data_IF_781673943084
#
_entry.id   IF_781673943084
#
_cell.length_a   1.000
_cell.length_b   1.000
_cell.length_c   1.000
_cell.angle_alpha   90.00
_cell.angle_beta   90.00
_cell.angle_gamma   90.00
#
_symmetry.space_group_name_H-M   'P 1'
#
loop_
_entity.id
_entity.type
_entity.pdbx_description
1 polymer ?
#
# COMPACT_ATOMS: atom_id res chain seq x y z
N UNK A 1 6.10 10.37 -25.96
CA UNK A 1 7.07 9.37 -25.47
C UNK A 1 5.77 7.64 -25.32
N UNK A 2 6.55 7.07 -25.77
CA UNK A 2 6.27 5.94 -26.23
C UNK A 2 5.53 4.78 -25.22
N UNK A 3 5.08 3.54 -25.24
CA UNK A 3 4.49 2.35 -24.29
C UNK A 3 6.06 1.51 -24.22
N UNK A 4 6.86 2.55 -24.64
CA UNK A 4 8.85 1.82 -24.11
C UNK A 4 9.00 2.50 -23.21
N UNK A 5 8.78 3.56 -22.63
CA UNK A 5 8.98 4.71 -21.46
C UNK A 5 8.57 3.85 -20.36
N UNK A 6 7.00 2.96 -20.75
CA UNK A 6 6.02 2.53 -19.34
C UNK A 6 6.64 1.23 -19.70
N UNK A 7 7.26 0.57 -20.41
CA UNK A 7 8.32 -0.78 -19.96
C UNK A 7 9.18 -0.45 -19.89
N UNK A 8 10.00 0.52 -20.10
CA UNK A 8 11.28 0.74 -19.03
C UNK A 8 10.93 1.00 -17.64
N UNK A 9 9.81 1.44 -16.98
CA UNK A 9 9.72 1.86 -15.55
C UNK A 9 9.61 0.22 -14.92
N UNK A 10 8.47 -0.60 -16.08
CA UNK A 10 8.60 -1.79 -15.45
C UNK A 10 9.23 -3.09 -15.95
N UNK A 11 10.32 -2.48 -16.38
CA UNK A 11 11.61 -3.02 -16.72
C UNK A 11 12.59 -2.65 -15.30
N UNK A 12 12.49 -1.68 -15.18
CA UNK A 12 13.05 -1.45 -13.60
C UNK A 12 12.85 -2.02 -12.11
N UNK A 13 11.32 -2.60 -12.19
CA UNK A 13 10.76 -3.01 -11.00
C UNK A 13 11.35 -4.90 -11.10
N UNK A 14 11.44 -5.24 -12.35
CA UNK A 14 12.08 -6.40 -12.65
C UNK A 14 13.60 -6.83 -12.25
N UNK A 15 14.43 -5.81 -12.61
CA UNK A 15 16.09 -5.95 -11.95
C UNK A 15 16.23 -6.17 -10.61
N UNK A 16 15.98 -5.58 -9.92
CA UNK A 16 15.78 -6.14 -8.64
C UNK A 16 16.19 -7.24 -7.79
N UNK A 17 15.76 -8.15 -8.90
CA UNK A 17 16.12 -9.82 -8.96
C UNK A 17 18.07 -9.86 -9.07
N UNK A 18 18.69 -8.70 -9.14
CA UNK A 18 20.03 -8.78 -9.49
C UNK A 18 21.06 -8.53 -8.13
N UNK A 19 19.76 -9.13 -6.77
CA UNK A 19 21.18 -8.92 -5.57
C UNK A 19 20.63 -10.20 -5.10
N UNK A 20 21.14 -11.25 -6.02
CA UNK A 20 20.99 -12.84 -5.54
C UNK A 20 22.52 -13.02 -5.33
N UNK A 21 22.86 -12.94 -3.59
CA UNK A 21 24.60 -13.33 -3.68
C UNK A 21 24.75 -12.51 -2.14
N UNK A 22 24.26 -12.73 -1.17
CA UNK A 22 25.27 -12.59 0.02
C UNK A 22 24.30 -13.74 1.02
N UNK A 23 25.25 -14.89 1.33
CA UNK A 23 25.12 -16.04 2.08
C UNK A 23 25.07 -15.27 3.69
N UNK A 24 24.12 -15.57 4.60
CA UNK A 24 24.40 -15.54 6.00
C UNK A 24 25.63 -15.86 6.54
N UNK A 25 26.83 -15.07 6.61
CA UNK A 25 28.00 -15.69 7.78
C UNK A 25 27.59 -16.64 9.09
N UNK A 26 27.31 -17.69 9.57
CA UNK A 26 27.66 -19.03 10.11
C UNK A 26 27.97 -17.36 11.58
N UNK A 27 27.03 -17.19 12.52
CA UNK A 27 28.19 -16.42 13.85
C UNK A 27 27.63 -18.09 14.62
N UNK A 28 28.71 -18.79 15.39
CA UNK A 28 28.39 -19.66 15.90
C UNK A 28 27.95 -19.19 17.38
N UNK A 29 27.38 -19.76 17.96
CA UNK A 29 26.04 -19.44 19.35
C UNK A 29 26.96 -19.39 20.57
N UNK A 30 27.74 -18.40 21.18
CA UNK A 30 27.68 -18.19 22.36
C UNK A 30 27.19 -19.35 23.50
N UNK A 31 27.65 -20.23 23.93
CA UNK A 31 26.87 -20.97 24.96
C UNK A 31 26.67 -20.55 26.25
N UNK A 32 25.12 -19.62 26.12
CA UNK A 32 24.70 -19.50 27.80
C UNK A 32 23.71 -20.18 28.58
N UNK A 33 25.02 -20.61 29.79
CA UNK A 33 24.40 -21.50 30.96
C UNK A 33 23.43 -20.74 31.92
N UNK A 34 22.51 -20.44 31.89
CA UNK A 34 21.46 -20.30 32.94
C UNK A 34 19.99 -20.83 31.84
N UNK A 35 19.21 -21.44 32.66
CA UNK A 35 17.93 -22.33 32.65
C UNK A 35 17.03 -20.82 33.55
N UNK A 36 15.78 -20.24 32.87
CA UNK A 36 15.07 -19.39 33.61
C UNK A 36 13.61 -20.62 34.44
N UNK A 37 13.34 -20.40 35.50
CA UNK A 37 12.18 -21.37 35.94
C UNK A 37 10.82 -21.71 35.28
N UNK A 38 10.45 -22.48 35.42
CA UNK A 38 9.29 -23.00 34.27
C UNK A 38 8.02 -22.15 34.94
N UNK A 39 7.62 -21.65 33.97
CA UNK A 39 6.14 -21.09 33.86
C UNK A 39 5.35 -22.18 33.85
N UNK A 40 4.42 -22.13 35.15
CA UNK A 40 3.78 -22.82 35.40
C UNK A 40 2.34 -22.39 34.93
N UNK A 41 1.57 -23.01 33.94
CA UNK A 41 0.55 -22.67 33.44
C UNK A 41 -0.82 -22.51 34.19
N UNK A 42 -1.32 -21.64 35.59
CA UNK A 42 -2.29 -21.35 36.14
C UNK A 42 -3.56 -21.49 35.31
N UNK A 43 -4.58 -22.24 34.99
CA UNK A 43 -5.94 -22.19 34.77
C UNK A 43 -6.53 -21.32 35.37
N UNK A 44 -6.87 -20.43 34.46
CA UNK A 44 -7.92 -19.14 35.04
C UNK A 44 -9.46 -19.66 35.10
N UNK A 45 -10.17 -19.65 35.62
CA UNK A 45 -11.50 -19.74 35.92
C UNK A 45 -12.47 -19.65 34.89
N UNK A 46 -13.33 -21.06 34.45
CA UNK A 46 -14.33 -20.73 33.53
C UNK A 46 -15.73 -19.77 34.48
N UNK A 47 -15.63 -18.66 34.32
CA UNK A 47 -16.68 -17.45 34.26
C UNK A 47 -18.02 -17.91 32.74
N UNK A 48 -19.22 -18.44 33.24
CA UNK A 48 -19.93 -19.11 32.54
C UNK A 48 -20.61 -17.61 32.28
N UNK A 49 -20.91 -17.04 31.32
CA UNK A 49 -21.94 -15.82 30.74
C UNK A 49 -21.79 -16.30 28.88
N UNK A 50 -22.97 -15.98 28.74
CA UNK A 50 -22.91 -16.22 27.27
C UNK A 50 -22.12 -15.00 26.38
N UNK A 51 -20.84 -15.51 25.83
CA UNK A 51 -19.83 -14.16 25.24
C UNK A 51 -20.77 -13.91 24.03
N UNK A 52 -21.04 -12.62 23.81
CA UNK A 52 -21.10 -12.09 22.45
C UNK A 52 -19.73 -12.02 22.14
N UNK A 53 -19.28 -12.47 21.23
CA UNK A 53 -17.98 -12.38 19.81
C UNK A 53 -17.49 -10.56 20.33
N UNK A 54 -16.90 -10.12 20.72
CA UNK A 54 -16.58 -8.33 20.38
C UNK A 54 -15.06 -9.33 19.56
N UNK A 55 -15.72 -8.45 17.85
CA UNK A 55 -14.41 -8.76 16.83
C UNK A 55 -13.12 -7.75 17.19
N UNK A 56 -13.42 -7.10 18.11
CA UNK A 56 -12.53 -6.12 18.06
C UNK A 56 -10.91 -6.58 19.62
N UNK A 57 -11.19 -7.84 19.95
CA UNK A 57 -9.82 -8.12 21.24
C UNK A 57 -8.99 -9.05 20.76
N UNK A 58 -7.44 -7.74 20.12
CA UNK A 58 -7.11 -8.02 19.92
C UNK A 58 -5.93 -8.86 21.13
N UNK A 59 -5.74 -10.23 20.50
CA UNK A 59 -4.37 -10.67 22.33
C UNK A 59 -3.08 -9.57 22.52
N UNK A 60 -2.84 -9.94 23.42
CA UNK A 60 -1.59 -8.73 24.10
C UNK A 60 -0.20 -9.47 23.13
N UNK A 61 0.28 -8.10 22.73
CA UNK A 61 1.78 -8.74 21.64
C UNK A 61 2.53 -8.61 22.60
N UNK A 62 3.37 -10.08 22.69
CA UNK A 62 5.10 -10.43 23.13
C UNK A 62 5.73 -9.11 22.73
N UNK A 63 6.12 -8.67 22.99
CA UNK A 63 7.52 -7.56 22.57
C UNK A 63 8.67 -8.21 21.60
N UNK A 64 8.92 -7.65 20.89
CA UNK A 64 10.10 -8.54 19.72
C UNK A 64 11.29 -7.83 19.89
N UNK A 65 12.12 -8.51 19.98
CA UNK A 65 13.41 -8.38 19.75
C UNK A 65 14.37 -7.33 19.53
N UNK A 66 14.44 -6.01 19.77
CA UNK A 66 16.10 -5.76 19.32
C UNK A 66 16.26 -5.14 18.21
N UNK A 67 16.41 -3.71 17.88
CA UNK A 67 17.39 -3.04 17.05
C UNK A 67 17.79 -3.83 16.43
N UNK A 68 17.26 -3.90 14.89
CA UNK A 68 17.93 -3.71 13.64
C UNK A 68 17.82 -2.52 12.76
N UNK A 69 19.29 -1.94 12.51
CA UNK A 69 19.43 -0.59 12.36
C UNK A 69 18.29 0.20 11.00
N UNK A 70 18.20 1.23 11.78
CA UNK A 70 17.09 1.81 11.18
C UNK A 70 18.23 2.90 9.77
N UNK A 71 17.67 2.27 8.47
CA UNK A 71 17.81 3.20 7.59
C UNK A 71 16.39 3.38 7.26
N UNK A 72 15.87 4.42 7.40
CA UNK A 72 14.48 4.73 7.74
C UNK A 72 13.60 4.80 6.04
N UNK A 73 12.57 4.18 5.79
CA UNK A 73 11.78 3.85 5.38
C UNK A 73 11.20 5.00 4.44
N UNK A 74 11.41 6.47 5.27
CA UNK A 74 11.49 7.31 4.49
C UNK A 74 12.96 7.92 3.58
N UNK A 75 14.12 7.55 4.33
CA UNK A 75 15.23 7.33 3.17
C UNK A 75 14.81 6.62 2.13
N UNK A 76 14.26 5.97 2.09
CA UNK A 76 14.29 4.49 0.93
C UNK A 76 13.32 5.02 -0.31
N UNK A 77 12.38 5.46 0.64
CA UNK A 77 11.03 6.11 -0.17
C UNK A 77 11.46 7.36 -0.74
N UNK A 78 12.22 8.19 -0.34
CA UNK A 78 13.02 9.53 -1.02
C UNK A 78 13.87 9.12 -1.45
N UNK A 79 15.02 8.08 -1.86
CA UNK A 79 16.01 7.63 -2.59
C UNK A 79 14.69 7.08 -3.65
N UNK A 80 13.89 6.48 -3.81
CA UNK A 80 12.90 6.11 -4.92
C UNK A 80 12.40 7.15 -5.87
N UNK A 81 11.86 7.87 -5.00
CA UNK A 81 10.71 9.70 -5.80
C UNK A 81 12.48 10.00 -6.03
N UNK A 82 13.34 10.07 -5.63
CA UNK A 82 14.78 11.35 -5.91
C UNK A 82 15.04 10.54 -6.95
N UNK A 83 15.18 9.20 -7.81
CA UNK A 83 15.71 8.64 -8.52
C UNK A 83 14.78 8.54 -9.53
N UNK A 84 13.35 8.76 -9.53
CA UNK A 84 12.76 8.78 -10.35
C UNK A 84 12.42 10.01 -11.14
N UNK A 85 12.97 11.44 -9.74
CA UNK A 85 12.69 12.61 -10.41
C UNK A 85 13.88 13.05 -11.12
N UNK A 86 14.78 12.23 -10.83
CA UNK A 86 16.41 12.91 -11.53
C UNK A 86 16.33 11.74 -12.79
N UNK A 87 15.95 10.63 -13.13
CA UNK A 87 15.31 10.36 -14.39
C UNK A 87 14.40 10.96 -15.30
N UNK A 88 13.80 11.90 -14.86
CA UNK A 88 12.28 12.59 -15.58
C UNK A 88 12.43 14.42 -16.06
N UNK A 89 13.36 14.49 -14.88
CA UNK A 89 13.89 16.31 -14.95
C UNK A 89 15.50 16.63 -15.34
N UNK A 90 15.97 16.87 -15.75
CA UNK A 90 16.91 17.52 -16.13
C UNK A 90 17.47 18.73 -14.71
N UNK A 91 17.92 18.31 -13.93
CA UNK A 91 17.98 19.37 -12.92
C UNK A 91 19.45 20.50 -13.33
N UNK A 92 19.84 20.17 -14.20
CA UNK A 92 21.35 20.90 -14.45
C UNK A 92 20.67 22.74 -14.06
N UNK A 93 19.82 23.20 -13.73
CA UNK A 93 20.05 24.77 -13.57
C UNK A 93 19.62 24.99 -12.16
N UNK A 94 19.51 24.02 -10.21
CA UNK A 94 18.86 24.17 -9.51
C UNK A 94 20.40 24.24 -8.86
N UNK A 95 21.10 25.39 -8.70
CA UNK A 95 22.20 25.62 -7.34
C UNK A 95 21.41 26.12 -6.22
N UNK A 96 20.57 25.15 -5.28
CA UNK A 96 20.91 26.15 -3.67
C UNK A 96 21.42 26.73 -3.14
N UNK A 97 21.28 28.34 -3.36
CA UNK A 97 22.37 28.87 -2.10
C UNK A 97 21.85 28.91 -0.97
N UNK A 98 21.97 28.73 0.10
CA UNK A 98 22.42 28.81 1.48
C UNK A 98 22.08 27.48 2.20
N UNK A 99 23.21 27.51 3.19
CA UNK A 99 23.28 26.51 4.52
C UNK A 99 22.63 26.53 5.35
N UNK A 100 22.18 25.33 6.32
CA UNK A 100 22.08 24.74 7.22
C UNK A 100 20.53 24.73 6.98
N UNK A 101 19.49 24.40 6.55
CA UNK A 101 18.00 23.86 6.17
C UNK A 101 17.68 22.91 5.09
N UNK A 102 18.17 21.89 4.92
CA UNK A 102 17.66 20.80 3.40
C UNK A 102 15.91 20.71 3.45
N UNK A 103 14.86 21.00 2.93
CA UNK A 103 14.10 20.99 2.31
C UNK A 103 13.39 19.66 3.07
N UNK A 104 14.35 18.81 3.03
CA UNK A 104 14.26 17.22 3.51
C UNK A 104 13.88 17.00 4.89
N UNK A 105 14.75 18.21 5.84
CA UNK A 105 14.68 18.44 7.23
C UNK A 105 13.24 18.99 7.56
N UNK A 106 13.24 19.78 6.51
CA UNK A 106 11.62 20.18 6.97
C UNK A 106 10.56 19.95 6.24
N UNK A 107 10.53 18.74 5.41
CA UNK A 107 9.65 17.56 5.45
C UNK A 107 9.31 16.93 6.22
N UNK A 108 10.69 16.40 6.75
CA UNK A 108 10.86 15.43 7.78
C UNK A 108 9.82 16.26 8.94
N UNK A 109 9.88 17.01 9.25
CA UNK A 109 9.71 17.95 10.25
C UNK A 109 7.67 18.29 10.11
N UNK A 110 7.71 18.86 9.12
CA UNK A 110 5.76 18.64 8.49
C UNK A 110 5.21 16.95 8.89
N UNK A 111 6.31 16.27 8.16
CA UNK A 111 5.92 14.45 8.37
C UNK A 111 5.43 13.87 10.06
N UNK A 112 6.20 14.59 10.40
CA UNK A 112 6.54 14.62 12.16
C UNK A 112 5.03 15.27 12.70
N UNK A 113 4.77 16.81 12.38
CA UNK A 113 4.28 17.69 12.82
C UNK A 113 2.23 16.87 12.48
N UNK A 114 2.21 16.80 11.25
CA UNK A 114 1.17 15.54 10.60
C UNK A 114 0.86 14.50 11.16
N UNK A 115 1.88 13.64 11.68
CA UNK A 115 1.87 12.33 12.25
C UNK A 115 1.27 12.73 13.87
N UNK A 116 1.69 13.71 14.69
CA UNK A 116 0.74 13.85 16.18
C UNK A 116 -0.64 14.25 15.27
N UNK A 117 -0.81 14.72 14.62
CA UNK A 117 -2.53 15.45 14.17
C UNK A 117 -3.18 13.93 13.43
N UNK A 118 -2.34 13.55 12.89
CA UNK A 118 -2.81 11.89 12.60
C UNK A 118 -3.39 10.93 13.84
N UNK A 119 -2.44 10.75 15.03
CA UNK A 119 -3.30 10.21 15.88
C UNK A 119 -4.58 10.96 16.64
N UNK A 120 -4.44 12.19 16.70
CA UNK A 120 -5.80 12.46 17.30
C UNK A 120 -7.13 12.67 16.32
N UNK A 121 -6.84 11.81 14.89
CA UNK A 121 -8.08 12.18 14.05
C UNK A 121 -8.43 10.63 13.34
N UNK A 122 -7.87 9.55 13.76
CA UNK A 122 -8.08 8.61 13.86
C UNK A 122 -7.24 7.09 14.51
N UNK A 123 -7.20 6.64 15.13
CA UNK A 123 -6.71 5.59 15.20
C UNK A 123 -7.65 4.36 14.19
N UNK A 124 -8.90 4.70 14.27
CA UNK A 124 -9.29 3.33 13.20
C UNK A 124 -9.19 3.50 11.89
N UNK A 125 -9.55 4.70 11.43
CA UNK A 125 -8.91 5.02 9.89
C UNK A 125 -8.07 4.31 9.24
N UNK A 126 -7.16 4.99 10.33
CA UNK A 126 -5.24 4.64 9.73
C UNK A 126 -5.27 3.33 10.35
N UNK A 127 -5.82 2.97 10.98
CA UNK A 127 -4.98 1.30 11.19
C UNK A 127 -4.91 0.71 9.77
N UNK A 128 -4.51 -0.62 9.76
CA UNK A 128 -3.97 -1.09 8.34
C UNK A 128 -3.92 -2.65 9.19
N UNK A 129 -4.37 -3.69 8.49
CA UNK A 129 -3.99 -4.97 8.60
C UNK A 129 -2.85 -5.91 8.92
N UNK A 130 -2.75 -6.42 9.74
CA UNK A 130 -2.20 -7.72 10.00
C UNK A 130 -1.30 -8.61 8.81
N UNK A 131 -0.60 -8.54 8.55
CA UNK A 131 -0.09 -9.54 6.89
C UNK A 131 0.47 -10.92 7.30
N UNK A 132 0.63 -10.98 8.52
CA UNK A 132 1.58 -12.09 9.21
C UNK A 132 0.98 -13.51 8.93
N UNK A 133 2.16 -14.36 8.52
CA UNK A 133 3.24 -14.49 8.16
C UNK A 133 4.12 -13.96 6.77
N UNK A 134 2.81 -13.27 6.45
CA UNK A 134 3.45 -13.02 4.69
C UNK A 134 4.03 -11.51 4.57
N UNK A 135 4.86 -11.08 3.93
CA UNK A 135 5.92 -10.49 3.78
C UNK A 135 6.01 -9.64 2.51
N UNK A 136 6.70 -8.70 2.12
CA UNK A 136 7.18 -8.26 0.74
C UNK A 136 8.03 -9.64 -0.27
N UNK A 137 8.68 -9.85 0.74
CA UNK A 137 9.97 -11.21 0.37
C UNK A 137 9.03 -12.56 -0.46
N UNK A 138 7.57 -12.87 0.36
CA UNK A 138 7.04 -14.10 0.39
C UNK A 138 6.20 -14.25 -1.07
N UNK A 139 5.48 -15.51 -1.85
CA UNK A 139 5.30 -15.36 -2.87
C UNK A 139 3.79 -14.72 -2.62
N UNK A 140 3.09 -14.85 -1.25
CA UNK A 140 1.74 -14.37 -1.55
C UNK A 140 1.87 -12.55 -1.47
N UNK A 141 2.85 -12.27 -0.98
CA UNK A 141 3.23 -10.88 -0.51
C UNK A 141 3.64 -9.87 -2.14
N UNK A 142 3.75 -10.57 -2.61
CA UNK A 142 4.43 -10.20 -3.90
C UNK A 142 3.53 -10.16 -5.62
N UNK A 143 2.32 -11.78 -4.89
CA UNK A 143 1.00 -11.46 -5.54
C UNK A 143 0.17 -10.79 -5.34
N UNK A 144 0.01 -10.49 -4.38
CA UNK A 144 -0.98 -9.44 -3.83
C UNK A 144 0.12 -7.99 -4.06
N UNK A 145 1.03 -7.48 -3.91
CA UNK A 145 1.58 -6.26 -4.59
C UNK A 145 1.36 -6.16 -6.20
N UNK A 146 1.20 -7.26 -6.73
CA UNK A 146 1.25 -7.47 -8.46
C UNK A 146 -0.54 -7.09 -8.88
N UNK A 147 -1.16 -7.10 -8.05
CA UNK A 147 -2.44 -6.96 -7.60
C UNK A 147 -2.60 -5.32 -8.29
N UNK A 148 -1.95 -4.41 -7.82
CA UNK A 148 -1.85 -2.79 -8.32
C UNK A 148 -0.87 -2.58 -9.57
N UNK A 149 -0.64 -3.75 -10.44
CA UNK A 149 -0.48 -3.68 -11.77
C UNK A 149 -1.63 -3.54 -12.68
N UNK A 150 -2.99 -4.34 -12.29
CA UNK A 150 -3.83 -3.92 -12.79
C UNK A 150 -4.52 -2.30 -12.87
N UNK A 151 -4.44 -1.82 -11.84
CA UNK A 151 -4.68 -0.13 -12.24
C UNK A 151 -3.59 0.78 -12.84
N UNK A 152 -2.24 -0.13 -13.06
CA UNK A 152 -1.32 0.77 -13.90
C UNK A 152 -1.69 0.29 -15.08
N UNK A 153 -2.31 -0.81 -15.71
CA UNK A 153 -2.53 -1.14 -17.28
C UNK A 153 -4.01 -0.94 -17.39
N UNK A 154 -4.61 -0.26 -16.39
CA UNK A 154 -5.94 0.13 -17.00
C UNK A 154 -5.43 1.70 -17.14
N UNK A 155 -5.13 2.19 -16.49
CA UNK A 155 -4.31 3.41 -16.28
C UNK A 155 -3.58 4.08 -17.82
N UNK A 156 -2.79 3.21 -17.94
CA UNK A 156 -1.60 3.30 -19.36
C UNK A 156 -3.21 2.93 -20.80
N UNK A 157 -3.76 2.36 -20.30
CA UNK A 157 -5.09 2.10 -21.35
C UNK A 157 -5.63 3.27 -21.42
N UNK A 158 -6.12 4.14 -20.47
CA UNK A 158 -6.94 5.24 -21.00
C UNK A 158 -6.18 6.24 -21.35
N UNK A 159 -4.98 6.37 -21.04
CA UNK A 159 -4.17 7.52 -21.76
C UNK A 159 -3.75 7.08 -23.46
N UNK A 160 -3.91 5.89 -23.68
CA UNK A 160 -3.92 5.55 -25.00
C UNK A 160 -4.50 5.51 -25.76
N UNK A 161 -6.03 5.57 -25.38
CA UNK A 161 -7.39 6.11 -25.86
C UNK A 161 -7.43 7.55 -25.54
N UNK A 162 -6.68 8.26 -24.78
CA UNK A 162 -7.13 10.06 -25.43
C UNK A 162 -7.44 10.41 -24.16
N UNK A 163 -7.86 9.74 -22.73
CA UNK A 163 -8.24 9.79 -21.20
C UNK A 163 -6.87 10.34 -20.48
N UNK A 164 -6.79 10.95 -21.25
CA UNK A 164 -5.38 11.69 -20.20
C UNK A 164 -5.51 11.77 -18.31
N UNK A 165 -6.26 12.58 -18.42
CA UNK A 165 -6.68 12.89 -16.91
C UNK A 165 -6.74 11.67 -16.19
N UNK A 166 -7.85 10.68 -16.07
CA UNK A 166 -8.57 9.57 -15.59
C UNK A 166 -7.50 8.77 -15.57
N UNK A 167 -6.44 8.63 -16.48
CA UNK A 167 -5.46 7.41 -17.42
C UNK A 167 -4.57 7.91 -16.17
N UNK A 168 -3.94 9.22 -16.00
CA UNK A 168 -2.74 9.62 -15.42
C UNK A 168 -3.29 9.42 -14.08
N UNK A 169 -4.37 9.66 -13.65
CA UNK A 169 -4.97 9.49 -12.23
C UNK A 169 -4.86 8.50 -11.53
N UNK A 170 -4.90 7.15 -12.66
CA UNK A 170 -5.27 5.96 -11.98
C UNK A 170 -4.01 5.58 -11.60
N UNK A 171 -3.11 5.97 -12.80
CA UNK A 171 -1.27 5.34 -12.44
C UNK A 171 -1.44 6.17 -11.30
N UNK A 172 -1.32 7.21 -10.55
CA UNK A 172 -0.87 7.54 -9.95
C UNK A 172 -1.31 7.11 -8.35
N UNK A 173 -2.93 6.34 -8.46
CA UNK A 173 -3.38 6.08 -7.59
C UNK A 173 -2.48 4.63 -7.32
N UNK A 174 -2.37 4.04 -8.68
CA UNK A 174 -1.44 2.53 -8.35
C UNK A 174 -0.23 2.50 -7.43
N UNK A 175 0.40 3.93 -7.76
CA UNK A 175 2.08 3.99 -7.13
C UNK A 175 1.57 4.32 -5.65
N UNK A 176 0.71 5.04 -5.22
CA UNK A 176 0.05 4.98 -3.79
C UNK A 176 -0.31 4.06 -3.17
N UNK A 177 -0.98 3.10 -3.80
CA UNK A 177 -1.96 2.06 -3.03
C UNK A 177 -0.11 0.79 -2.96
N UNK A 178 0.71 0.49 -4.59
CA UNK A 178 1.64 -0.47 -4.02
C UNK A 178 2.54 0.10 -2.98
N UNK A 179 2.57 1.48 -3.16
CA UNK A 179 3.73 1.79 -1.80
C UNK A 179 2.78 1.76 -0.12
N UNK A 180 1.92 2.00 -0.06
CA UNK A 180 0.99 1.98 0.86
C UNK A 180 1.10 0.19 1.14
N UNK A 181 0.86 -0.77 0.64
CA UNK A 181 0.77 -1.93 0.63
C UNK A 181 2.06 -3.02 0.90
N UNK A 182 3.50 -2.63 -0.07
CA UNK A 182 4.49 -2.43 0.27
C UNK A 182 5.30 -1.73 1.67
N UNK A 183 4.80 -1.18 2.70
CA UNK A 183 5.11 -0.57 3.85
C UNK A 183 4.13 -1.36 4.47
N UNK A 184 2.76 -1.71 4.02
CA UNK A 184 2.39 -2.71 4.99
C UNK A 184 2.98 -4.10 5.00
N UNK A 185 3.22 -4.98 4.25
CA UNK A 185 3.79 -6.23 4.22
C UNK A 185 5.67 -6.47 5.01
N UNK A 186 6.39 -4.73 4.35
CA UNK A 186 7.40 -4.78 5.17
C UNK A 186 7.30 -4.69 6.44
N UNK A 187 6.37 -3.55 6.97
CA UNK A 187 6.27 -3.75 8.49
C UNK A 187 5.09 -5.03 9.09
N UNK A 188 4.89 -5.80 7.93
CA UNK A 188 3.69 -6.74 8.11
C UNK A 188 2.78 -6.75 9.00
N UNK A 189 2.50 -5.00 9.22
CA UNK A 189 1.10 -5.05 10.18
C UNK A 189 1.60 -4.40 11.47
N UNK A 190 3.01 -5.23 11.76
CA UNK A 190 3.25 -4.87 13.35
C UNK A 190 3.72 -3.17 13.54
N UNK A 191 3.56 -2.85 14.38
CA UNK A 191 3.52 -1.51 14.83
C UNK A 191 3.11 0.10 14.45
N UNK A 192 1.56 -0.24 13.59
CA UNK A 192 1.26 0.82 13.28
C UNK A 192 2.18 2.44 12.70
N UNK A 193 3.14 1.85 12.03
CA UNK A 193 4.62 2.67 11.95
C UNK A 193 3.54 4.25 10.88
N UNK A 194 4.12 5.15 11.69
CA UNK A 194 3.54 6.50 11.07
C UNK A 194 3.55 6.57 9.19
N UNK A 195 4.77 6.38 8.99
CA UNK A 195 5.41 6.35 7.37
C UNK A 195 3.92 5.47 7.05
N UNK A 196 3.38 4.39 7.26
CA UNK A 196 2.37 3.11 6.66
C UNK A 196 1.37 4.18 6.97
N UNK A 197 1.29 5.06 7.59
CA UNK A 197 -0.80 5.25 8.25
C UNK A 197 -0.30 6.63 7.16
N UNK A 198 0.57 7.28 7.11
CA UNK A 198 0.73 8.31 6.16
C UNK A 198 0.48 7.88 4.40
N UNK A 199 1.31 6.92 4.57
CA UNK A 199 0.67 6.26 2.61
C UNK A 199 -0.45 5.81 2.53
N UNK A 200 -1.08 5.32 3.73
CA UNK A 200 -2.66 4.75 3.61
C UNK A 200 -3.39 6.24 3.59
N UNK A 201 -3.62 7.42 4.08
CA UNK A 201 -3.96 8.25 3.72
C UNK A 201 -4.00 9.11 2.35
N UNK A 202 -2.59 8.95 1.81
CA UNK A 202 -2.01 9.57 0.55
C UNK A 202 -3.10 8.65 -0.56
N UNK A 203 -3.09 7.21 -0.15
CA UNK A 203 -3.81 6.10 -1.57
C UNK A 203 -5.46 6.12 -1.26
N UNK A 204 -5.48 6.82 -0.04
CA UNK A 204 -7.53 7.02 0.64
C UNK A 204 -7.77 8.62 -0.83
N UNK A 205 -7.01 9.34 -0.14
CA UNK A 205 -7.16 10.66 -0.86
C UNK A 205 -7.23 10.32 -2.41
N UNK A 206 -6.61 9.65 -2.60
CA UNK A 206 -6.17 9.34 -4.91
C UNK A 206 -6.91 8.06 -4.98
N UNK A 207 -7.70 7.10 -4.04
CA UNK A 207 -8.67 6.04 -4.50
C UNK A 207 -10.08 6.90 -4.32
N UNK A 208 -9.89 7.98 -3.72
CA UNK A 208 -11.28 8.59 -3.19
C UNK A 208 -11.85 9.90 -4.95
N UNK A 209 -10.19 10.37 -4.80
CA UNK A 209 -10.66 10.92 -6.09
C UNK A 209 -10.90 10.29 -7.25
N UNK A 210 -10.52 9.27 -7.17
CA UNK A 210 -10.48 8.19 -8.83
C UNK A 210 -11.94 7.91 -8.47
N UNK A 211 -12.69 7.44 -7.29
CA UNK A 211 -14.21 7.04 -7.53
C UNK A 211 -14.39 7.98 -7.99
N UNK A 212 -14.71 9.43 -7.31
CA UNK A 212 -15.45 10.61 -7.84
C UNK A 212 -15.15 11.22 -9.32
N UNK A 213 -14.11 11.21 -9.51
CA UNK A 213 -14.00 11.40 -11.17
C UNK A 213 -14.80 10.17 -11.79
N UNK A 214 -14.20 8.83 -11.73
CA UNK A 214 -15.46 7.84 -12.11
C UNK A 214 -16.80 7.90 -12.43
N UNK A 215 -17.10 8.50 -10.87
CA UNK A 215 -18.74 8.61 -10.65
C UNK A 215 -18.79 9.84 -11.41
N UNK A 216 -18.55 10.84 -11.93
CA UNK A 216 -18.99 12.08 -12.58
C UNK A 216 -18.73 11.84 -14.20
N UNK A 217 -17.74 10.78 -14.51
CA UNK A 217 -17.55 10.36 -15.76
C UNK A 217 -19.41 9.50 -16.08
N UNK A 218 -19.62 8.62 -15.35
CA UNK A 218 -20.90 8.57 -15.17
C UNK A 218 -22.18 8.88 -15.14
N UNK A 219 -22.32 9.92 -14.35
CA UNK A 219 -23.32 10.69 -14.42
C UNK A 219 -23.43 11.59 -15.27
N UNK A 220 -22.68 12.00 -16.17
CA UNK A 220 -22.22 12.55 -17.54
C UNK A 220 -22.23 11.28 -19.23
N UNK A 221 -22.48 9.87 -18.48
CA UNK A 221 -22.64 9.11 -19.47
C UNK A 221 -23.86 8.75 -20.05
N UNK A 222 -24.71 8.06 -20.63
CA UNK A 222 -25.85 7.91 -21.00
C UNK A 222 -26.43 6.79 -20.08
N UNK A 223 -27.86 6.65 -19.75
CA UNK A 223 -28.42 5.60 -18.82
C UNK A 223 -28.27 4.36 -19.19
N UNK A 224 -27.93 4.07 -20.33
CA UNK A 224 -27.64 2.04 -20.89
C UNK A 224 -26.47 1.90 -20.31
N UNK A 225 -25.11 2.43 -20.50
CA UNK A 225 -23.69 2.26 -20.30
C UNK A 225 -23.41 1.79 -19.12
N UNK A 226 -24.10 2.77 -18.12
CA UNK A 226 -23.88 2.56 -16.44
C UNK A 226 -24.30 1.09 -16.32
N UNK A 227 -25.34 0.14 -16.86
CA UNK A 227 -25.16 -1.11 -16.57
C UNK A 227 -24.75 -2.41 -16.94
N UNK A 228 -23.39 -1.54 -18.11
CA UNK A 228 -21.95 -2.67 -17.90
C UNK A 228 -21.30 -2.33 -16.93
N UNK A 229 -21.28 -1.33 -16.22
CA UNK A 229 -20.02 -0.69 -15.20
C UNK A 229 -20.55 -1.84 -13.82
N UNK A 230 -22.12 -1.29 -13.72
CA UNK A 230 -22.74 -1.46 -12.22
C UNK A 230 -21.87 -3.30 -11.72
N UNK A 231 -22.39 -4.37 -12.34
CA UNK A 231 -22.36 -5.67 -12.07
C UNK A 231 -20.23 -5.49 -11.41
N UNK A 232 -19.28 -5.21 -11.88
CA UNK A 232 -17.57 -5.31 -11.52
C UNK A 232 -17.59 -3.88 -10.63
N UNK A 233 -18.50 -2.93 -10.27
CA UNK A 233 -18.45 -1.95 -9.08
C UNK A 233 -19.08 -2.45 -7.71
N UNK A 234 -19.99 -3.37 -8.02
CA UNK A 234 -20.89 -4.14 -7.16
C UNK A 234 -19.95 -5.12 -6.36
N UNK A 235 -19.19 -5.80 -7.15
CA UNK A 235 -18.18 -7.05 -6.71
C UNK A 235 -16.94 -6.40 -6.40
N UNK A 236 -16.51 -5.12 -6.90
CA UNK A 236 -15.66 -4.65 -6.39
C UNK A 236 -15.63 -4.16 -5.10
N UNK A 237 -17.25 -3.33 -4.18
CA UNK A 237 -17.23 -2.86 -3.25
C UNK A 237 -17.80 -4.08 -2.35
N UNK A 238 -17.53 -5.19 -2.64
CA UNK A 238 -18.61 -6.13 -2.05
C UNK A 238 -17.04 -7.07 -1.43
N UNK A 239 -15.70 -6.92 -2.56
CA UNK A 239 -14.56 -7.67 -1.84
C UNK A 239 -13.91 -6.60 -0.93
N UNK A 240 -14.11 -5.40 -1.38
CA UNK A 240 -13.42 -4.17 -0.16
C UNK A 240 -14.22 -4.16 1.23
N UNK A 241 -15.28 -4.68 1.06
CA UNK A 241 -16.01 -4.71 2.43
C UNK A 241 -15.90 -6.18 2.47
N UNK A 242 -15.62 -7.17 2.37
CA UNK A 242 -15.61 -8.37 3.09
C UNK A 242 -13.96 -8.09 3.36
N UNK A 243 -12.89 -7.74 3.05
CA UNK A 243 -11.84 -7.29 3.24
C UNK A 243 -12.00 -6.54 4.82
N UNK A 244 -12.50 -5.80 5.18
CA UNK A 244 -12.95 -5.39 6.12
C UNK A 244 -13.33 -6.61 7.57
N UNK A 245 -13.88 -7.43 7.17
CA UNK A 245 -14.56 -8.60 7.71
C UNK A 245 -13.33 -9.33 7.96
N UNK A 246 -12.38 -10.11 7.16
CA UNK A 246 -11.40 -10.38 7.67
C UNK A 246 -9.84 -9.55 7.23
N UNK A 247 -9.74 -8.99 8.57
CA UNK A 247 -8.21 -7.48 8.84
C UNK A 247 -7.33 -8.44 8.81
N UNK A 248 -7.04 -9.71 8.99
CA UNK A 248 -5.91 -10.26 8.95
C UNK A 248 -5.66 -11.12 7.69
N UNK A 249 -4.23 -11.81 7.66
CA UNK A 249 -3.65 -12.70 6.75
C UNK A 249 -4.11 -12.82 5.13
N UNK A 250 -3.98 -13.63 4.81
CA UNK A 250 -3.93 -14.05 3.30
C UNK A 250 -5.54 -13.94 3.26
N UNK A 251 -6.60 -14.07 3.56
CA UNK A 251 -8.49 -13.77 3.14
C UNK A 251 -8.27 -12.15 3.26
N UNK A 252 -7.61 -11.52 3.86
CA UNK A 252 -7.38 -10.00 3.66
C UNK A 252 -7.08 -9.55 2.16
N UNK A 253 -5.98 -10.65 2.21
CA UNK A 253 -4.80 -9.85 0.81
C UNK A 253 -5.57 -10.50 -0.63
N UNK A 254 -5.97 -11.70 -0.57
CA UNK A 254 -7.09 -12.29 -1.62
C UNK A 254 -8.25 -11.21 -1.70
N UNK A 255 -9.17 -10.90 -0.93
CA UNK A 255 -10.03 -9.87 -0.59
C UNK A 255 -10.09 -8.86 -1.77
N UNK A 256 -8.70 -7.91 -1.06
CA UNK A 256 -8.38 -6.71 -1.20
C UNK A 256 -7.97 -6.74 -2.31
N UNK A 257 -6.64 -8.31 -2.54
CA UNK A 257 -6.05 -7.83 -4.04
C UNK A 257 -7.58 -8.20 -5.27
N UNK A 258 -8.24 -8.92 -5.13
CA UNK A 258 -9.95 -8.72 -5.84
C UNK A 258 -10.51 -7.48 -5.98
N UNK A 259 -10.56 -6.89 -4.57
CA UNK A 259 -10.62 -5.44 -4.90
C UNK A 259 -10.01 -4.67 -5.99
N UNK A 260 -8.60 -4.64 -5.91
CA UNK A 260 -7.81 -3.91 -6.87
C UNK A 260 -8.20 -4.41 -8.22
N UNK A 261 -8.56 -5.46 -8.31
CA UNK A 261 -8.48 -6.17 -9.76
C UNK A 261 -10.03 -5.43 -10.59
N UNK A 262 -10.81 -5.77 -9.59
CA UNK A 262 -12.33 -5.29 -10.19
C UNK A 262 -12.91 -3.92 -10.26
N UNK A 263 -12.05 -2.76 -9.24
CA UNK A 263 -11.86 -1.74 -9.28
C UNK A 263 -11.10 -0.93 -10.51
N UNK A 264 -10.11 -1.63 -10.70
CA UNK A 264 -9.36 -1.22 -12.04
C UNK A 264 -10.26 -1.62 -13.13
N UNK A 265 -10.90 -2.64 -13.14
CA UNK A 265 -11.41 -2.79 -14.43
C UNK A 265 -13.09 -1.92 -14.60
N UNK A 266 -13.03 -2.24 -13.15
CA UNK A 266 -14.64 -0.79 -13.53
C UNK A 266 -13.76 0.63 -13.77
N UNK A 267 -13.25 1.21 -13.83
CA UNK A 267 -12.76 2.43 -13.47
C UNK A 267 -12.14 2.64 -15.09
N UNK A 268 -11.70 1.23 -16.03
CA UNK A 268 -11.11 1.13 -17.54
C UNK A 268 -12.30 1.41 -17.69
N UNK A 269 -13.73 0.45 -17.74
CA UNK A 269 -14.85 0.48 -18.43
C UNK A 269 -15.85 2.03 -18.51
N UNK A 270 -15.05 2.56 -16.93
CA UNK A 270 -15.91 4.54 -17.35
C UNK A 270 -15.19 4.96 -17.68
N UNK A 271 -13.55 5.13 -17.69
CA UNK A 271 -12.72 5.56 -18.95
C UNK A 271 -13.16 5.28 -20.60
N UNK A 272 -13.44 4.26 -20.80
CA UNK A 272 -13.60 3.66 -22.04
C UNK A 272 -14.96 4.41 -22.43
N UNK A 273 -16.22 3.90 -21.68
CA UNK A 273 -17.12 4.73 -22.07
C UNK A 273 -17.11 6.58 -22.18
N UNK A 274 -16.10 7.04 -21.38
CA UNK A 274 -16.15 8.25 -21.32
C UNK A 274 -15.48 8.92 -22.35
N UNK A 275 -14.40 8.25 -23.08
CA UNK A 275 -13.40 8.36 -24.34
C UNK A 275 -14.13 8.19 -25.56
N UNK A 276 -15.30 7.18 -25.67
CA UNK A 276 -16.44 7.08 -26.84
C UNK A 276 -15.21 5.39 -27.18
N UNK A 277 -14.31 4.84 -26.45
CA UNK A 277 -13.62 3.86 -27.10
C UNK A 277 -14.46 2.55 -27.26
N UNK A 278 -15.57 2.21 -26.18
CA UNK A 278 -16.67 1.04 -26.63
C UNK A 278 -18.00 1.86 -26.33
#
# INVERSE_FOLDING_TARGET
MTVQSIVCFLLLASSTNAFVGRTPRTVSPARSKTAPPSLRWERQPKSGGSGFWNPFYSPPIEAPLSARTEESFAERLTGYAKRTADSVVDWGTFKPTGSDKTWLGDLQGYANGIEGQLDEVSDWILSYSDLRPDSETTTAGQAFLATNLAYSLAGAYLVQNGDFFFGTLTEITAVASFAYHYGQLESQGVNNLPSVRLSLLIDYILAFTSIGVALFYLATSGGDEVMTVLPPAILSLGALGASWVWYTGRPYMILHGLWHFLSAYTGYLVGAIHSGAV
#
